data_IF_550298354195
#
_entry.id   IF_550298354195
#
_cell.length_a   1.000
_cell.length_b   1.000
_cell.length_c   1.000
_cell.angle_alpha   90.00
_cell.angle_beta   90.00
_cell.angle_gamma   90.00
#
_symmetry.space_group_name_H-M   'P 1'
#
loop_
_entity.id
_entity.type
_entity.pdbx_description
1 polymer ?
#
# COMPACT_ATOMS: atom_id res chain seq x y z
N UNK A 1 3.44 -22.73 -9.68
CA UNK A 1 2.83 -21.30 -9.13
C UNK A 1 3.24 -20.57 -10.18
N UNK A 2 1.98 -19.16 -9.69
CA UNK A 2 1.95 -18.23 -10.89
C UNK A 2 1.37 -16.79 -10.03
N UNK A 3 2.68 -15.81 -10.65
CA UNK A 3 2.62 -14.59 -10.00
C UNK A 3 1.48 -13.86 -11.61
N UNK A 4 0.66 -12.69 -10.52
CA UNK A 4 0.38 -12.04 -11.79
C UNK A 4 0.88 -10.65 -11.63
N UNK A 5 0.88 -10.07 -12.99
CA UNK A 5 1.85 -9.13 -13.15
C UNK A 5 0.72 -7.34 -13.34
N UNK A 6 1.28 -6.73 -13.30
CA UNK A 6 0.78 -5.07 -12.70
C UNK A 6 0.16 -5.05 -14.33
N UNK A 7 0.66 -5.45 -15.62
CA UNK A 7 0.54 -5.58 -16.58
C UNK A 7 -0.80 -5.98 -17.32
N UNK A 8 -1.09 -7.29 -16.32
CA UNK A 8 -2.34 -8.17 -17.02
C UNK A 8 -1.94 -8.99 -17.62
N UNK A 9 -0.58 -9.77 -17.54
CA UNK A 9 0.04 -11.01 -17.65
C UNK A 9 0.04 -12.04 -16.51
N UNK A 10 0.55 -12.81 -16.92
CA UNK A 10 0.86 -13.78 -15.48
C UNK A 10 1.99 -14.52 -15.82
N UNK A 11 3.15 -13.98 -14.68
CA UNK A 11 4.31 -15.21 -15.02
C UNK A 11 4.25 -16.44 -14.50
N UNK A 12 4.53 -17.77 -14.63
CA UNK A 12 4.96 -19.26 -13.76
C UNK A 12 6.57 -19.00 -13.26
N UNK A 13 6.00 -19.39 -12.21
CA UNK A 13 7.40 -19.15 -11.31
C UNK A 13 8.25 -20.04 -11.25
N UNK A 14 8.01 -21.08 -11.89
CA UNK A 14 8.74 -22.51 -12.17
C UNK A 14 9.68 -22.62 -13.17
N UNK A 15 9.39 -21.40 -14.58
CA UNK A 15 9.89 -21.04 -15.67
C UNK A 15 10.28 -19.69 -16.03
N UNK A 16 9.89 -18.89 -15.04
CA UNK A 16 9.66 -17.10 -15.41
C UNK A 16 9.34 -16.74 -16.81
N UNK A 17 8.56 -17.63 -17.11
CA UNK A 17 7.98 -17.32 -18.30
C UNK A 17 6.53 -16.89 -18.34
N UNK A 18 6.65 -15.16 -18.66
CA UNK A 18 5.66 -14.47 -19.03
C UNK A 18 4.73 -14.63 -20.02
N UNK A 19 3.47 -15.38 -19.37
CA UNK A 19 1.99 -15.71 -19.88
C UNK A 19 1.28 -14.85 -20.70
N UNK A 20 1.09 -13.94 -21.70
CA UNK A 20 0.24 -13.15 -22.20
C UNK A 20 -1.57 -13.59 -21.68
N UNK A 21 -2.35 -12.56 -21.66
CA UNK A 21 -3.93 -13.11 -21.45
C UNK A 21 -4.46 -13.31 -22.25
N UNK A 22 -4.03 -14.42 -23.29
CA UNK A 22 -4.88 -14.56 -24.80
C UNK A 22 -5.20 -16.30 -24.43
N UNK A 23 -6.39 -16.33 -24.65
CA UNK A 23 -7.36 -17.42 -24.53
C UNK A 23 -6.97 -18.66 -25.17
N UNK A 24 -5.94 -18.47 -26.62
CA UNK A 24 -5.27 -19.03 -27.38
C UNK A 24 -4.45 -19.54 -27.03
N UNK A 25 -3.36 -19.19 -26.10
CA UNK A 25 -2.08 -19.51 -25.25
C UNK A 25 -2.52 -20.54 -24.49
N UNK A 26 -2.22 -21.67 -24.45
CA UNK A 26 -1.78 -23.29 -23.73
C UNK A 26 -1.51 -23.03 -22.37
N UNK A 27 -0.27 -22.32 -22.12
CA UNK A 27 0.04 -21.71 -20.67
C UNK A 27 -1.13 -20.99 -20.35
N UNK A 28 -1.90 -20.18 -20.63
CA UNK A 28 -2.89 -19.42 -19.73
C UNK A 28 -4.23 -20.56 -19.84
N UNK A 29 -4.66 -21.58 -20.66
CA UNK A 29 -5.61 -22.11 -19.90
C UNK A 29 -5.27 -23.16 -19.19
N UNK A 30 -3.77 -23.31 -18.70
CA UNK A 30 -3.00 -24.28 -17.89
C UNK A 30 -3.33 -22.78 -16.23
N UNK A 31 -3.07 -22.10 -16.40
CA UNK A 31 -3.61 -21.06 -15.42
C UNK A 31 -4.93 -20.81 -14.92
N UNK A 32 -5.69 -21.30 -16.12
CA UNK A 32 -6.87 -20.52 -15.78
C UNK A 32 -7.61 -22.20 -15.18
N UNK A 33 -7.17 -23.49 -15.52
CA UNK A 33 -7.26 -24.52 -15.17
C UNK A 33 -7.20 -24.74 -13.42
N UNK A 34 -6.01 -24.25 -13.17
CA UNK A 34 -5.06 -23.90 -11.81
C UNK A 34 -6.09 -22.76 -10.80
N UNK A 35 -6.45 -21.95 -11.18
CA UNK A 35 -7.35 -21.59 -10.55
C UNK A 35 -8.96 -21.85 -10.33
N UNK A 36 -9.37 -22.52 -11.65
CA UNK A 36 -10.60 -23.53 -10.89
C UNK A 36 -10.20 -24.63 -10.10
N UNK A 37 -9.16 -24.82 -9.63
CA UNK A 37 -8.90 -26.00 -8.47
C UNK A 37 -8.69 -25.30 -6.98
N UNK A 38 -9.62 -23.77 -7.41
CA UNK A 38 -9.37 -23.27 -5.87
C UNK A 38 -7.95 -22.50 -5.38
N UNK A 39 -6.81 -22.26 -6.28
CA UNK A 39 -6.02 -21.67 -6.12
C UNK A 39 -5.76 -20.64 -6.39
N UNK A 40 -5.16 -19.77 -5.80
CA UNK A 40 -4.97 -18.49 -5.67
C UNK A 40 -3.15 -17.70 -6.13
N UNK A 41 -2.85 -17.14 -7.64
CA UNK A 41 -1.82 -16.35 -7.71
C UNK A 41 -1.15 -15.61 -6.69
N UNK A 42 -0.06 -15.97 -6.86
CA UNK A 42 0.70 -14.80 -6.06
C UNK A 42 0.67 -13.24 -6.55
N UNK A 43 0.62 -11.98 -5.37
CA UNK A 43 0.95 -11.48 -5.73
C UNK A 43 2.41 -10.73 -6.40
N UNK A 44 2.23 -10.15 -7.70
CA UNK A 44 3.79 -9.20 -7.76
C UNK A 44 4.42 -8.94 -6.36
N UNK A 45 5.51 -10.09 -6.67
CA UNK A 45 6.82 -9.14 -5.64
C UNK A 45 7.03 -7.46 -5.47
N UNK A 46 6.12 -6.93 -4.66
CA UNK A 46 6.09 -5.56 -4.86
C UNK A 46 4.30 -4.76 -4.35
N UNK A 47 3.57 -5.59 -4.70
CA UNK A 47 2.05 -4.76 -4.30
C UNK A 47 1.83 -4.98 -2.68
N UNK A 48 2.60 -5.91 -2.20
CA UNK A 48 2.47 -6.07 -0.36
C UNK A 48 3.10 -4.30 -0.16
N UNK A 49 4.41 -4.17 -0.37
CA UNK A 49 4.85 -2.98 -0.22
C UNK A 49 3.75 -1.40 -0.68
N UNK A 50 3.40 -1.37 -1.76
CA UNK A 50 2.86 -0.48 -2.79
C UNK A 50 1.40 -0.28 -1.49
N UNK A 51 0.76 -1.40 -1.08
CA UNK A 51 -0.76 -1.65 -0.67
C UNK A 51 -0.39 -0.40 0.79
N UNK A 52 0.85 -1.31 1.85
CA UNK A 52 1.18 -0.87 2.60
C UNK A 52 1.32 0.81 2.34
N UNK A 53 1.96 1.21 1.84
CA UNK A 53 2.22 2.61 1.08
C UNK A 53 1.24 3.17 1.21
N UNK A 54 0.90 2.72 0.36
CA UNK A 54 -0.69 3.80 -0.22
C UNK A 54 -2.03 3.58 1.63
N UNK A 55 -1.83 2.70 2.40
CA UNK A 55 -2.58 2.77 3.66
C UNK A 55 -1.73 3.71 4.53
N UNK A 56 -0.96 3.75 4.64
CA UNK A 56 0.18 4.71 5.44
C UNK A 56 -0.29 6.21 4.93
N UNK A 57 0.13 5.93 3.81
CA UNK A 57 -0.35 7.51 3.02
C UNK A 57 -2.18 7.84 3.64
N UNK A 58 -2.85 7.07 3.07
CA UNK A 58 -4.56 7.44 3.38
C UNK A 58 -4.58 7.98 4.84
N UNK A 59 -3.54 7.32 6.12
CA UNK A 59 -4.16 7.26 7.21
C UNK A 59 -3.06 9.03 7.68
N UNK A 60 -2.36 9.27 6.82
CA UNK A 60 -1.35 10.60 6.96
C UNK A 60 -2.37 11.69 6.89
N UNK A 61 -3.24 11.36 5.62
CA UNK A 61 -4.40 12.72 5.02
C UNK A 61 -5.46 12.51 6.28
N UNK A 62 -5.75 11.76 6.43
CA UNK A 62 -7.03 11.42 7.71
C UNK A 62 -6.53 12.06 8.65
N UNK A 63 -5.49 12.13 9.36
CA UNK A 63 -4.59 12.88 10.66
C UNK A 63 -4.52 14.48 10.13
N UNK A 64 -4.07 14.88 8.94
CA UNK A 64 -4.00 16.25 8.86
C UNK A 64 -4.98 16.77 8.75
N UNK A 65 -6.01 16.14 7.89
CA UNK A 65 -7.65 16.73 7.82
C UNK A 65 -7.95 17.53 9.62
N UNK A 66 -8.01 16.24 10.18
CA UNK A 66 -7.89 15.76 11.46
C UNK A 66 -7.39 17.28 12.60
N UNK A 67 -5.99 17.29 11.76
CA UNK A 67 -5.34 18.44 12.65
C UNK A 67 -5.73 19.59 11.90
N UNK A 68 -6.03 20.16 11.07
CA UNK A 68 -6.23 21.19 10.46
C UNK A 68 -7.64 21.72 10.82
N UNK A 69 -8.58 21.17 11.48
CA UNK A 69 -9.70 20.89 11.84
C UNK A 69 -9.95 21.57 13.39
N UNK A 70 -8.73 20.73 14.24
CA UNK A 70 -8.61 21.25 15.47
C UNK A 70 -7.76 22.77 16.14
N UNK A 71 -7.21 22.85 14.77
CA UNK A 71 -5.77 23.88 14.64
C UNK A 71 -7.20 25.02 14.39
N UNK A 72 -7.91 25.13 13.31
CA UNK A 72 -8.90 26.08 13.00
C UNK A 72 -9.51 26.12 14.41
N UNK A 73 -10.54 25.39 15.28
CA UNK A 73 -10.90 25.47 16.52
C UNK A 73 -9.97 26.44 17.49
N UNK A 74 -8.74 25.77 17.48
CA UNK A 74 -7.38 26.56 18.59
C UNK A 74 -7.78 28.12 18.10
N UNK A 75 -7.45 28.59 16.43
CA UNK A 75 -7.51 29.75 16.46
C UNK A 75 -8.40 30.47 16.66
N UNK A 76 -9.92 30.12 16.13
CA UNK A 76 -11.09 30.59 16.47
C UNK A 76 -11.25 30.91 17.88
N UNK A 77 -10.66 30.00 18.57
CA UNK A 77 -10.68 30.21 20.08
C UNK A 77 -11.80 29.34 20.63
N UNK A 78 -12.31 28.60 19.77
CA UNK A 78 -13.16 27.83 20.74
C UNK A 78 -12.76 26.33 21.07
N UNK A 79 -11.41 26.13 20.81
CA UNK A 79 -10.84 24.94 21.08
C UNK A 79 -11.18 24.81 23.15
N UNK A 80 -11.20 23.52 23.17
CA UNK A 80 -10.82 23.17 24.77
C UNK A 80 -9.94 22.53 24.79
N UNK A 81 -9.41 22.07 26.20
CA UNK A 81 -8.26 21.66 26.36
C UNK A 81 -7.99 20.33 25.78
N UNK A 82 -9.59 19.47 25.78
CA UNK A 82 -9.36 17.90 25.03
C UNK A 82 -8.78 18.06 23.28
N UNK A 83 -9.40 19.40 22.60
CA UNK A 83 -9.17 19.71 21.34
C UNK A 83 -6.87 19.65 21.02
N UNK A 84 -6.62 20.04 22.24
CA UNK A 84 -5.03 20.22 22.07
C UNK A 84 -4.85 18.95 22.71
N UNK A 85 -5.26 18.34 23.30
CA UNK A 85 -4.71 16.88 23.51
C UNK A 85 -4.64 16.11 22.54
N UNK A 86 -6.16 15.90 21.82
CA UNK A 86 -5.86 15.33 20.50
C UNK A 86 -5.11 15.66 19.29
N UNK A 87 -5.14 17.04 19.58
CA UNK A 87 -3.64 17.25 18.57
C UNK A 87 -2.30 16.95 18.42
N UNK A 88 -1.81 16.84 19.51
CA UNK A 88 -0.87 16.13 20.48
C UNK A 88 -0.59 14.27 19.90
N UNK A 89 -2.12 14.36 20.14
CA UNK A 89 -2.46 12.31 19.74
C UNK A 89 -2.08 12.14 18.02
N UNK A 90 -2.54 12.60 17.56
CA UNK A 90 -2.26 13.45 16.32
C UNK A 90 -0.82 13.41 15.74
N UNK A 91 -0.59 14.26 15.82
CA UNK A 91 0.64 14.44 15.79
C UNK A 91 2.06 13.38 16.06
N UNK A 92 1.69 12.50 17.19
CA UNK A 92 2.56 11.61 17.68
C UNK A 92 2.29 10.22 16.75
N UNK A 93 0.97 9.63 16.20
CA UNK A 93 0.44 9.03 15.58
C UNK A 93 1.03 9.05 14.18
N UNK A 94 1.19 10.92 13.67
CA UNK A 94 2.19 10.89 12.17
C UNK A 94 3.34 10.48 12.45
N UNK A 95 3.51 10.98 13.30
CA UNK A 95 5.83 10.80 13.18
C UNK A 95 5.65 9.37 13.29
N UNK A 96 4.82 8.56 14.04
CA UNK A 96 5.21 7.07 14.10
C UNK A 96 4.71 6.36 12.69
N UNK A 97 3.81 6.93 11.90
CA UNK A 97 3.60 6.38 10.45
C UNK A 97 4.14 6.87 9.46
N UNK A 98 5.18 8.16 9.59
CA UNK A 98 5.89 8.32 8.89
C UNK A 98 7.53 7.65 8.95
N UNK A 99 8.11 7.01 10.31
CA UNK A 99 9.18 6.72 10.35
C UNK A 99 8.71 4.89 9.75
N UNK A 100 7.44 4.93 10.08
CA UNK A 100 7.05 3.46 9.33
C UNK A 100 7.10 3.50 7.67
N UNK A 101 6.16 4.44 6.59
CA UNK A 101 6.74 4.73 5.50
C UNK A 101 8.28 4.88 5.09
N UNK A 102 9.28 5.51 6.08
CA UNK A 102 10.64 5.32 6.17
C UNK A 102 11.73 4.13 6.01
N UNK A 103 10.83 3.06 6.81
CA UNK A 103 11.14 1.78 6.74
C UNK A 103 10.82 0.92 5.77
N UNK A 104 9.58 1.39 4.81
CA UNK A 104 8.89 0.66 3.35
C UNK A 104 9.66 0.96 2.49
N UNK A 105 10.03 2.03 2.57
CA UNK A 105 10.83 2.51 1.32
C UNK A 105 12.27 2.31 1.59
N UNK A 106 13.13 1.66 0.72
CA UNK A 106 14.89 1.36 1.05
C UNK A 106 15.11 3.03 0.87
N UNK A 107 15.98 3.38 2.05
CA UNK A 107 16.66 4.36 1.94
C UNK A 107 17.09 5.05 0.39
N UNK A 108 16.46 5.70 0.10
CA UNK A 108 17.19 5.98 -1.55
C UNK A 108 18.47 7.14 -1.10
N UNK A 109 19.30 6.36 -0.13
CA UNK A 109 20.60 6.49 0.62
C UNK A 109 21.57 5.84 1.02
N UNK A 110 22.37 5.43 -0.07
CA UNK A 110 23.78 4.57 -0.26
C UNK A 110 23.97 4.33 -1.70
N UNK A 111 24.11 5.19 -2.68
CA UNK A 111 24.74 5.24 -3.86
C UNK A 111 24.95 7.17 -4.75
N UNK A 112 25.96 7.01 -3.56
CA UNK A 112 26.62 8.45 -4.28
C UNK A 112 28.18 7.92 -4.25
#
# INVERSE_FOLDING_TARGET
MYIVLSTGSVCRTTDNAVIPEDASNGDYAEYLAWLAQGNSPAPVAGEGKTDRLAAINERLAEIDLSSLRLLRSIVAGTAQQEDRHLLAGLDSEATDLRSELEGVMPAASERY
#
